data_IF_839541433693
#
_entry.id   IF_839541433693
#
_cell.length_a   1.000
_cell.length_b   1.000
_cell.length_c   1.000
_cell.angle_alpha   90.00
_cell.angle_beta   90.00
_cell.angle_gamma   90.00
#
_symmetry.space_group_name_H-M   'P 1'
#
loop_
_entity.id
_entity.type
_entity.pdbx_description
1 polymer ?
#
# COMPACT_ATOMS: atom_id res chain seq x y z
N UNK A 1 -24.89 -65.69 24.06
CA UNK A 1 -24.69 -64.53 25.22
C UNK A 1 -23.45 -64.03 24.24
N UNK A 2 -23.93 -63.27 23.30
CA UNK A 2 -22.55 -62.18 22.66
C UNK A 2 -22.81 -61.31 22.90
N UNK A 3 -21.85 -60.28 23.43
CA UNK A 3 -22.11 -58.71 23.17
C UNK A 3 -20.90 -58.25 22.48
N UNK A 4 -21.24 -57.05 21.74
CA UNK A 4 -20.54 -56.73 20.39
C UNK A 4 -19.23 -55.83 20.95
N UNK A 5 -18.31 -56.10 20.23
CA UNK A 5 -17.20 -55.40 20.06
C UNK A 5 -17.09 -54.48 18.89
N UNK A 6 -17.01 -53.79 18.39
CA UNK A 6 -17.27 -52.85 17.33
C UNK A 6 -17.45 -51.56 17.24
N UNK A 7 -17.15 -50.93 18.75
CA UNK A 7 -17.53 -49.31 18.93
C UNK A 7 -16.19 -48.44 19.82
N UNK A 8 -14.99 -49.19 19.65
CA UNK A 8 -13.36 -48.27 19.84
C UNK A 8 -12.85 -48.16 19.17
N UNK A 9 -13.00 -48.28 17.74
CA UNK A 9 -12.00 -47.93 17.02
C UNK A 9 -11.87 -46.24 15.56
N UNK A 10 -13.39 -45.61 16.07
CA UNK A 10 -12.96 -44.66 15.31
C UNK A 10 -12.83 -43.75 15.66
N UNK A 11 -12.80 -43.41 17.14
CA UNK A 11 -11.94 -42.20 17.78
C UNK A 11 -10.42 -41.54 18.27
N UNK A 12 -10.06 -42.35 17.62
CA UNK A 12 -8.50 -42.45 18.23
C UNK A 12 -7.95 -41.84 16.79
N UNK A 13 -8.23 -42.00 15.70
CA UNK A 13 -7.76 -41.52 14.72
C UNK A 13 -7.97 -39.83 14.25
N UNK A 14 -9.10 -39.31 14.64
CA UNK A 14 -9.51 -37.78 14.77
C UNK A 14 -8.56 -36.98 15.48
N UNK A 15 -8.27 -37.49 16.45
CA UNK A 15 -6.81 -36.64 17.63
C UNK A 15 -5.75 -36.56 17.24
N UNK A 16 -5.50 -37.51 16.32
CA UNK A 16 -4.47 -37.53 16.00
C UNK A 16 -3.33 -36.67 14.61
N UNK A 17 -4.60 -36.20 13.96
CA UNK A 17 -4.42 -35.60 12.55
C UNK A 17 -4.85 -34.04 12.81
N UNK A 18 -5.70 -33.29 14.47
CA UNK A 18 -5.45 -32.07 14.42
C UNK A 18 -4.55 -31.40 16.03
N UNK A 19 -3.58 -32.26 15.97
CA UNK A 19 -2.58 -32.31 16.72
C UNK A 19 -1.55 -31.55 16.62
N UNK A 20 -1.04 -31.42 15.92
CA UNK A 20 0.72 -30.24 15.20
C UNK A 20 0.05 -29.29 14.23
N UNK A 21 0.29 -28.45 15.01
CA UNK A 21 -0.02 -26.58 13.91
C UNK A 21 -1.07 -25.90 14.49
N UNK A 22 -1.10 -25.67 15.62
CA UNK A 22 -1.86 -24.66 16.44
C UNK A 22 -0.39 -24.05 17.50
N UNK A 23 0.83 -23.80 17.31
CA UNK A 23 0.98 -23.01 18.46
C UNK A 23 0.39 -21.58 18.10
N UNK A 24 -0.43 -21.28 18.92
CA UNK A 24 -1.53 -19.81 19.43
C UNK A 24 0.15 -19.09 19.90
N UNK A 25 0.68 -18.38 19.15
CA UNK A 25 1.58 -17.36 19.95
C UNK A 25 0.65 -16.74 20.83
N UNK A 26 0.81 -17.01 22.24
CA UNK A 26 0.47 -15.85 23.11
C UNK A 26 1.29 -14.69 22.55
N UNK A 27 0.88 -13.56 22.49
CA UNK A 27 0.70 -12.36 22.69
C UNK A 27 1.04 -11.86 24.01
N UNK A 28 2.44 -12.08 24.32
CA UNK A 28 2.34 -10.87 25.99
C UNK A 28 2.51 -9.40 25.55
N UNK A 29 0.77 -9.49 26.13
CA UNK A 29 0.72 -7.90 26.02
C UNK A 29 0.97 -7.10 27.13
N UNK A 30 2.02 -6.23 27.45
CA UNK A 30 2.91 -5.46 28.47
C UNK A 30 1.65 -4.22 28.60
N UNK A 31 0.98 -4.91 29.29
CA UNK A 31 -0.44 -3.71 29.51
C UNK A 31 0.72 -2.48 30.35
N UNK A 32 1.19 -1.08 29.94
CA UNK A 32 1.32 -0.54 30.81
C UNK A 32 0.23 0.83 31.48
N UNK A 33 0.01 0.41 32.52
CA UNK A 33 -0.67 1.40 32.69
C UNK A 33 -0.14 2.86 33.22
N UNK A 34 -0.92 3.90 31.86
CA UNK A 34 -0.69 5.06 32.53
C UNK A 34 -2.06 6.03 32.92
N UNK A 35 -1.57 7.09 33.21
CA UNK A 35 -3.32 7.54 34.12
C UNK A 35 -4.15 8.11 33.13
N UNK A 36 -3.87 8.10 32.13
CA UNK A 36 -4.52 8.69 30.79
C UNK A 36 -5.19 8.01 29.85
N UNK A 37 -5.06 6.49 30.04
CA UNK A 37 -6.20 5.06 29.25
C UNK A 37 -4.74 4.31 28.39
N UNK A 38 -5.53 3.19 28.60
CA UNK A 38 -4.70 2.05 27.79
C UNK A 38 -4.65 1.91 26.17
N UNK A 39 -3.40 2.15 26.04
CA UNK A 39 -2.69 2.46 24.71
C UNK A 39 -1.98 1.03 24.51
N UNK A 40 -2.15 0.07 23.82
CA UNK A 40 -1.15 -0.83 23.54
C UNK A 40 -0.25 0.03 23.10
N UNK A 41 0.83 -0.52 23.42
CA UNK A 41 2.16 0.44 23.47
C UNK A 41 3.06 -1.02 22.85
N UNK A 42 2.75 -1.12 21.08
CA UNK A 42 3.51 -1.67 20.53
C UNK A 42 5.12 -1.43 20.79
N UNK A 43 6.19 -1.95 21.62
CA UNK A 43 6.99 -2.21 21.78
C UNK A 43 7.51 -2.36 20.32
N UNK A 44 8.10 -1.18 19.88
CA UNK A 44 8.92 -0.92 18.13
C UNK A 44 9.40 -3.07 18.30
N UNK A 45 8.88 -3.42 17.63
CA UNK A 45 9.58 -4.64 16.91
C UNK A 45 10.75 -3.80 15.97
N UNK A 46 12.02 -4.35 17.07
CA UNK A 46 13.23 -4.31 16.77
C UNK A 46 13.70 -4.16 15.19
N UNK A 47 14.02 -2.69 14.90
CA UNK A 47 14.32 -2.70 12.94
C UNK A 47 14.53 -3.78 12.22
N UNK A 48 13.16 -3.87 11.70
CA UNK A 48 12.32 -5.24 11.13
C UNK A 48 13.02 -5.57 9.74
N UNK A 49 14.26 -5.06 9.46
CA UNK A 49 15.00 -5.40 8.43
C UNK A 49 16.23 -6.79 8.60
N UNK A 50 15.01 -7.78 9.39
CA UNK A 50 15.30 -9.04 8.53
C UNK A 50 16.80 -9.14 9.07
N UNK A 51 17.25 -8.39 10.03
CA UNK A 51 19.03 -9.22 10.19
C UNK A 51 19.63 -10.17 10.36
N UNK A 52 18.98 -11.04 11.04
CA UNK A 52 18.89 -12.83 11.63
C UNK A 52 18.06 -13.70 10.82
N UNK A 53 17.16 -13.47 9.98
CA UNK A 53 16.26 -14.39 8.89
C UNK A 53 16.10 -14.17 8.04
N UNK A 54 17.15 -13.39 7.26
CA UNK A 54 16.97 -13.34 5.87
C UNK A 54 18.33 -14.09 4.87
N UNK A 55 17.57 -14.80 4.55
CA UNK A 55 18.36 -15.77 3.42
C UNK A 55 18.40 -15.29 2.27
N UNK A 56 19.12 -15.09 1.44
CA UNK A 56 19.19 -15.17 -0.02
C UNK A 56 19.11 -16.41 -1.14
N UNK A 57 18.00 -16.79 -1.70
CA UNK A 57 17.93 -17.70 -2.36
C UNK A 57 18.40 -17.21 -3.72
N UNK A 58 19.15 -19.12 -4.08
CA UNK A 58 19.51 -18.64 -5.01
C UNK A 58 18.19 -18.86 -6.68
N UNK A 59 18.20 -18.68 -7.33
CA UNK A 59 17.38 -18.71 -8.36
C UNK A 59 16.72 -19.75 -8.51
N UNK A 60 17.90 -20.80 -9.05
CA UNK A 60 17.61 -22.33 -9.36
C UNK A 60 16.45 -22.99 -8.40
N UNK A 61 16.58 -22.66 -6.89
CA UNK A 61 15.73 -22.81 -6.01
C UNK A 61 14.78 -22.09 -5.89
N UNK A 62 14.19 -21.21 -6.73
CA UNK A 62 12.48 -20.49 -6.41
C UNK A 62 11.67 -21.38 -7.33
N UNK A 63 10.60 -21.42 -7.03
CA UNK A 63 9.63 -21.99 -7.50
C UNK A 63 9.21 -21.58 -8.87
N UNK A 64 8.80 -22.28 -9.64
CA UNK A 64 8.23 -21.76 -11.01
C UNK A 64 7.40 -21.15 -10.79
N UNK A 65 6.87 -19.87 -11.62
CA UNK A 65 5.53 -19.33 -12.06
C UNK A 65 4.69 -20.41 -12.42
N UNK A 66 3.85 -20.59 -12.01
CA UNK A 66 2.80 -21.76 -12.51
C UNK A 66 2.62 -20.78 -14.54
N UNK A 67 2.65 -22.13 -15.52
CA UNK A 67 2.68 -21.33 -16.77
C UNK A 67 0.63 -20.86 -17.22
N UNK A 68 0.06 -21.33 -16.18
CA UNK A 68 -1.80 -20.94 -16.15
C UNK A 68 -1.46 -19.13 -16.44
N UNK A 69 -0.34 -18.44 -15.99
CA UNK A 69 -0.33 -17.12 -15.59
C UNK A 69 0.38 -16.26 -16.89
N UNK A 70 0.92 -17.43 -17.67
CA UNK A 70 1.10 -16.45 -18.73
C UNK A 70 2.07 -15.17 -18.58
N UNK A 71 3.07 -15.16 -17.87
CA UNK A 71 3.80 -14.09 -17.53
C UNK A 71 5.66 -14.48 -17.59
N UNK A 72 6.22 -13.36 -18.13
CA UNK A 72 7.97 -13.52 -18.29
C UNK A 72 8.24 -13.18 -16.65
N UNK A 73 8.80 -14.07 -15.91
CA UNK A 73 9.44 -13.92 -14.61
C UNK A 73 10.25 -13.25 -14.47
N UNK A 74 9.89 -12.27 -13.43
CA UNK A 74 10.43 -10.90 -12.94
C UNK A 74 11.89 -10.56 -12.61
N UNK A 75 12.12 -11.49 -12.11
CA UNK A 75 13.34 -12.34 -11.41
C UNK A 75 14.47 -13.08 -12.19
N UNK A 76 14.10 -12.95 -13.56
CA UNK A 76 15.27 -13.35 -14.48
C UNK A 76 15.80 -12.16 -15.21
N UNK A 77 16.85 -11.61 -14.14
CA UNK A 77 17.38 -10.94 -14.88
C UNK A 77 18.91 -10.33 -13.42
N UNK A 78 19.48 -10.15 -13.90
CA UNK A 78 21.56 -10.59 -13.54
C UNK A 78 21.38 -9.56 -12.15
N UNK A 79 20.50 -8.31 -11.95
CA UNK A 79 20.77 -7.10 -10.73
C UNK A 79 19.67 -7.73 -9.85
N UNK A 80 18.57 -8.78 -9.90
CA UNK A 80 17.64 -9.01 -9.46
C UNK A 80 17.98 -10.17 -7.95
N UNK A 81 18.04 -9.77 -7.16
CA UNK A 81 17.93 -10.36 -5.81
C UNK A 81 16.75 -10.96 -5.10
N UNK A 82 16.60 -12.49 -4.79
CA UNK A 82 15.77 -12.63 -4.26
C UNK A 82 15.69 -13.64 -2.96
N UNK A 83 14.86 -13.18 -2.06
CA UNK A 83 15.37 -13.34 -0.25
C UNK A 83 14.10 -14.51 0.08
N UNK A 84 14.28 -15.16 1.07
CA UNK A 84 13.29 -15.40 1.48
C UNK A 84 13.63 -15.31 3.41
N UNK A 85 12.62 -14.81 4.10
CA UNK A 85 12.38 -14.87 5.62
C UNK A 85 11.13 -14.70 6.58
N UNK A 86 11.25 -15.40 7.87
CA UNK A 86 10.29 -15.98 8.54
C UNK A 86 9.23 -14.32 9.09
N UNK A 87 9.80 -13.61 9.13
CA UNK A 87 9.42 -12.16 9.80
C UNK A 87 8.82 -11.74 8.34
N UNK A 88 9.53 -11.61 6.68
CA UNK A 88 8.59 -11.41 5.98
C UNK A 88 7.39 -11.63 5.58
N UNK A 89 7.01 -13.33 5.66
CA UNK A 89 6.17 -14.20 5.69
C UNK A 89 5.34 -13.80 6.89
N UNK A 90 5.48 -13.48 7.75
CA UNK A 90 4.39 -13.37 8.86
C UNK A 90 4.01 -11.99 8.92
N UNK A 91 4.68 -10.89 8.40
CA UNK A 91 4.09 -9.39 7.93
C UNK A 91 2.81 -9.69 6.81
N UNK A 92 3.86 -10.45 5.74
CA UNK A 92 2.77 -10.90 4.31
C UNK A 92 1.68 -11.35 4.97
N UNK A 93 1.47 -12.52 5.84
CA UNK A 93 0.16 -12.99 6.30
C UNK A 93 -0.84 -11.86 7.32
N UNK A 94 -0.34 -11.31 8.21
CA UNK A 94 -0.78 -10.49 8.63
C UNK A 94 -1.76 -9.43 7.71
N UNK A 95 -0.98 -8.71 6.83
CA UNK A 95 -1.94 -7.79 5.51
C UNK A 95 -2.87 -8.96 5.22
N UNK A 96 -2.28 -9.96 4.88
CA UNK A 96 -3.28 -10.47 3.75
C UNK A 96 -4.72 -10.63 4.85
N UNK A 97 -4.35 -11.16 6.37
CA UNK A 97 -6.14 -10.85 6.97
C UNK A 97 -6.35 -9.63 7.13
N UNK A 98 -6.15 -8.94 6.78
CA UNK A 98 -7.03 -6.88 6.91
C UNK A 98 -7.97 -7.40 6.08
N UNK A 99 -9.16 -6.44 6.73
CA UNK A 99 -10.46 -6.60 5.52
C UNK A 99 -10.26 -5.06 5.33
N UNK A 100 -10.94 -5.33 3.80
CA UNK A 100 -10.70 -4.28 2.84
C UNK A 100 -11.85 -3.40 2.96
N UNK A 101 -11.64 -1.61 2.92
CA UNK A 101 -12.40 -0.96 3.29
C UNK A 101 -13.74 -0.84 2.14
N UNK A 102 -14.72 -0.78 2.61
CA UNK A 102 -15.92 -1.07 1.82
C UNK A 102 -16.47 -2.64 1.27
N UNK A 103 -15.61 -3.70 1.81
CA UNK A 103 -15.65 -5.26 1.16
C UNK A 103 -15.84 -5.67 2.53
N UNK A 104 -16.85 -6.79 2.55
CA UNK A 104 -16.72 -8.30 3.75
C UNK A 104 -15.91 -9.08 3.98
N UNK A 105 -14.69 -8.54 3.19
CA UNK A 105 -13.88 -9.51 2.49
C UNK A 105 -11.85 -9.17 3.17
N UNK A 106 -11.62 -9.62 3.49
CA UNK A 106 -9.54 -9.67 3.47
C UNK A 106 -8.92 -9.62 2.21
N UNK A 107 -7.85 -8.95 2.09
CA UNK A 107 -6.83 -8.80 1.31
C UNK A 107 -6.96 -10.47 0.42
N UNK A 108 -6.33 -11.20 1.60
CA UNK A 108 -6.16 -12.84 1.36
C UNK A 108 -7.19 -13.23 0.07
N UNK A 109 -8.36 -12.88 0.86
CA UNK A 109 -9.31 -13.64 -0.02
C UNK A 109 -9.69 -12.55 -1.76
N UNK A 110 -9.54 -11.53 -2.01
CA UNK A 110 -9.07 -10.69 -3.08
C UNK A 110 -8.08 -11.64 -3.62
N UNK A 111 -6.60 -11.81 -3.45
CA UNK A 111 -5.81 -11.98 -4.33
C UNK A 111 -6.01 -13.45 -4.58
N UNK A 112 -6.97 -14.66 -3.30
CA UNK A 112 -6.99 -16.07 -3.67
C UNK A 112 -7.90 -16.00 -4.76
N UNK A 113 -9.10 -15.30 -4.93
CA UNK A 113 -10.07 -15.08 -6.23
C UNK A 113 -9.33 -14.82 -6.97
N UNK A 114 -8.25 -13.66 -7.37
CA UNK A 114 -7.37 -13.66 -8.18
C UNK A 114 -6.79 -15.34 -8.96
N UNK A 115 -5.73 -15.37 -8.21
CA UNK A 115 -5.48 -16.96 -8.26
C UNK A 115 -6.51 -17.67 -8.72
N UNK A 116 -7.27 -17.99 -8.15
CA UNK A 116 -8.57 -19.24 -8.96
C UNK A 116 -8.93 -18.67 -10.45
N UNK A 117 -8.87 -17.43 -10.65
CA UNK A 117 -9.46 -17.19 -11.85
C UNK A 117 -7.67 -16.96 -12.89
N UNK A 118 -6.74 -17.83 -12.59
CA UNK A 118 -5.04 -17.60 -13.54
C UNK A 118 -4.88 -16.47 -13.90
N UNK A 119 -5.07 -15.06 -12.26
CA UNK A 119 -4.31 -14.19 -12.59
C UNK A 119 -3.47 -13.96 -10.88
N UNK A 120 -1.97 -14.02 -11.74
CA UNK A 120 -1.34 -13.31 -10.39
C UNK A 120 -1.11 -12.07 -9.89
N UNK A 121 -1.66 -12.12 -9.04
CA UNK A 121 -1.33 -10.81 -8.11
C UNK A 121 0.25 -10.68 -7.47
N UNK A 122 0.69 -9.69 -8.01
CA UNK A 122 2.24 -9.12 -7.43
C UNK A 122 2.21 -8.35 -6.78
N UNK A 123 2.03 -7.98 -5.57
CA UNK A 123 2.42 -6.95 -4.54
C UNK A 123 3.93 -5.99 -5.02
N UNK A 124 3.97 -4.67 -5.15
CA UNK A 124 5.12 -4.07 -5.04
C UNK A 124 5.14 -3.01 -4.52
N UNK A 125 6.07 -2.02 -4.89
CA UNK A 125 6.17 -0.72 -4.19
C UNK A 125 6.52 -0.38 -2.78
N UNK A 126 5.82 0.61 -2.51
CA UNK A 126 5.69 1.06 -1.47
C UNK A 126 5.06 0.06 -0.22
N UNK A 127 4.02 -0.67 -0.50
CA UNK A 127 3.39 -1.59 0.23
C UNK A 127 4.16 -2.86 0.60
N UNK A 128 4.96 -3.65 0.17
CA UNK A 128 5.84 -4.25 0.40
C UNK A 128 7.38 -3.52 0.80
N UNK A 129 7.68 -2.29 0.31
CA UNK A 129 8.89 -1.95 1.38
C UNK A 129 8.26 -1.46 3.47
N UNK A 130 7.39 -1.16 3.08
CA UNK A 130 6.21 -0.82 4.67
C UNK A 130 6.30 -2.25 5.07
N UNK A 131 6.08 -3.30 4.50
CA UNK A 131 6.05 -4.36 5.15
C UNK A 131 7.65 -4.73 5.44
N UNK A 132 8.52 -4.92 4.91
CA UNK A 132 9.74 -5.06 5.14
C UNK A 132 10.04 -4.69 6.39
N UNK A 133 9.86 -2.92 6.17
CA UNK A 133 10.60 -2.50 7.43
C UNK A 133 9.48 -2.50 8.61
N UNK A 134 8.69 -2.95 9.03
CA UNK A 134 7.51 -3.03 10.09
C UNK A 134 6.62 -2.17 10.18
N UNK A 135 6.70 -1.38 9.52
CA UNK A 135 5.01 -0.34 8.91
C UNK A 135 4.24 -1.04 8.06
N UNK A 136 2.71 -1.12 9.82
CA UNK A 136 2.36 -2.10 8.93
C UNK A 136 1.22 -1.18 7.75
N UNK A 137 1.11 -1.73 6.40
CA UNK A 137 0.78 -0.91 5.21
C UNK A 137 -0.66 -0.82 5.54
N UNK A 138 -1.13 -0.05 5.18
CA UNK A 138 -2.77 -0.37 4.95
C UNK A 138 -3.42 0.20 3.38
N UNK A 139 -2.67 0.81 2.44
CA UNK A 139 -2.55 0.97 0.96
C UNK A 139 -1.74 0.00 0.60
N UNK A 140 -2.65 -1.30 -0.10
CA UNK A 140 -2.01 -2.26 -0.54
C UNK A 140 -2.16 -2.46 -2.12
N UNK A 141 -1.12 -2.26 -2.79
CA UNK A 141 -1.23 -2.38 -4.29
C UNK A 141 -0.32 -3.61 -4.72
N UNK A 142 -0.14 -3.68 -6.35
CA UNK A 142 0.27 -4.43 -6.81
C UNK A 142 0.09 -4.93 -8.52
N UNK A 143 0.94 -5.61 -8.97
CA UNK A 143 0.57 -5.71 -10.56
C UNK A 143 -0.39 -7.22 -10.53
N UNK A 144 -1.14 -7.33 -12.07
CA UNK A 144 -1.87 -8.28 -12.07
C UNK A 144 -1.16 -9.16 -13.39
N UNK A 145 -1.17 -10.50 -13.55
CA UNK A 145 -0.62 -10.96 -15.02
C UNK A 145 -1.88 -10.96 -15.78
N UNK A 146 -3.16 -10.88 -15.61
CA UNK A 146 -4.16 -10.55 -16.25
C UNK A 146 -4.35 -9.50 -17.25
N UNK A 147 -4.63 -9.61 -18.51
CA UNK A 147 -5.74 -7.96 -18.60
C UNK A 147 -6.48 -7.20 -17.90
N UNK A 148 -5.71 -5.82 -17.43
CA UNK A 148 -6.52 -5.22 -16.66
C UNK A 148 -8.36 -4.96 -16.78
N UNK A 149 -8.85 -5.57 -18.05
CA UNK A 149 -10.35 -5.45 -18.45
C UNK A 149 -10.91 -6.51 -18.16
N UNK A 150 -10.04 -7.59 -18.24
CA UNK A 150 -10.43 -8.90 -17.78
C UNK A 150 -10.77 -8.92 -16.06
N UNK A 151 -9.67 -8.46 -15.94
CA UNK A 151 -10.15 -8.27 -14.17
C UNK A 151 -10.81 -7.17 -13.53
N UNK A 152 -11.08 -6.29 -14.39
CA UNK A 152 -12.21 -5.12 -14.00
C UNK A 152 -13.53 -5.93 -13.78
N UNK A 153 -13.91 -6.80 -14.93
CA UNK A 153 -15.15 -8.01 -15.15
C UNK A 153 -15.45 -8.70 -14.11
N UNK A 154 -14.15 -9.21 -13.32
CA UNK A 154 -14.15 -10.80 -12.78
C UNK A 154 -14.45 -9.49 -11.36
N UNK A 155 -13.51 -8.65 -10.75
CA UNK A 155 -14.21 -7.69 -10.13
C UNK A 155 -15.81 -6.98 -9.69
N UNK A 156 -16.26 -6.63 -10.63
CA UNK A 156 -17.83 -6.43 -11.29
C UNK A 156 -18.62 -7.67 -10.88
N UNK A 157 -18.16 -8.52 -11.41
CA UNK A 157 -18.95 -10.02 -11.24
C UNK A 157 -18.97 -10.64 -9.50
N UNK A 158 -18.04 -9.77 -9.00
CA UNK A 158 -17.81 -10.88 -7.91
C UNK A 158 -18.38 -9.69 -6.45
N UNK A 159 -18.19 -8.20 -6.81
CA UNK A 159 -18.41 -7.69 -5.95
C UNK A 159 -19.44 -6.61 -6.11
N UNK A 160 -19.55 -6.52 -7.02
CA UNK A 160 -20.65 -4.97 -8.19
C UNK A 160 -19.59 -4.12 -8.42
N UNK A 161 -20.20 -3.16 -9.19
CA UNK A 161 -19.94 -1.77 -10.17
C UNK A 161 -19.45 -0.86 -9.13
N UNK A 162 -20.33 -0.56 -8.38
CA UNK A 162 -19.54 0.46 -7.14
C UNK A 162 -18.48 0.29 -5.81
N UNK A 163 -17.78 -1.12 -6.40
CA UNK A 163 -16.75 -1.26 -5.84
C UNK A 163 -15.18 -1.70 -6.43
N UNK A 164 -15.69 -1.24 -8.13
CA UNK A 164 -14.74 -1.81 -8.72
C UNK A 164 -14.29 -0.51 -9.67
N UNK A 165 -13.06 0.39 -9.88
CA UNK A 165 -13.29 1.10 -10.60
C UNK A 165 -11.89 1.80 -10.81
N UNK A 166 -12.07 1.43 -12.81
CA UNK A 166 -10.64 1.93 -13.65
C UNK A 166 -10.24 3.62 -13.53
N UNK A 167 -9.36 3.69 -13.22
CA UNK A 167 -9.20 5.24 -13.64
C UNK A 167 -8.33 5.56 -14.98
N UNK A 168 -8.03 6.17 -15.74
CA UNK A 168 -7.29 6.82 -16.57
C UNK A 168 -6.47 6.52 -17.85
N UNK A 169 -5.49 5.50 -15.98
CA UNK A 169 -4.22 5.25 -16.02
C UNK A 169 -4.54 3.62 -16.10
N UNK A 170 -5.96 3.19 -16.46
CA UNK A 170 -6.11 1.97 -16.20
C UNK A 170 -5.43 1.28 -14.30
N UNK A 171 -5.68 1.71 -14.09
CA UNK A 171 -5.68 1.42 -12.46
C UNK A 171 -6.88 1.13 -12.04
N UNK A 172 -6.86 -0.50 -11.33
CA UNK A 172 -8.32 -1.04 -10.92
C UNK A 172 -8.22 -0.95 -9.63
N UNK A 173 -9.40 0.19 -8.86
CA UNK A 173 -9.59 0.00 -7.63
C UNK A 173 -10.73 -0.87 -6.74
N UNK A 174 -10.36 -1.87 -5.73
CA UNK A 174 -11.42 -2.78 -5.71
C UNK A 174 -11.57 -2.31 -4.15
N UNK A 175 -12.92 -1.76 -3.93
CA UNK A 175 -13.44 -1.82 -2.73
C UNK A 175 -14.13 -0.21 -2.51
N UNK A 176 -14.09 0.49 -1.34
CA UNK A 176 -14.63 1.87 -1.67
C UNK A 176 -13.34 2.88 -0.76
N UNK A 177 -13.03 3.59 -0.86
CA UNK A 177 -12.13 5.37 -0.31
C UNK A 177 -12.72 5.61 0.67
N UNK A 178 -13.95 5.90 0.02
CA UNK A 178 -15.26 7.13 0.96
C UNK A 178 -16.01 5.62 1.77
N UNK A 179 -16.02 4.57 1.88
CA UNK A 179 -16.91 3.77 3.40
C UNK A 179 -16.01 4.12 4.67
N UNK A 180 -17.08 4.91 5.45
CA UNK A 180 -16.86 4.65 6.91
C UNK A 180 -16.36 3.70 7.46
N UNK A 181 -14.96 3.82 8.10
CA UNK A 181 -14.61 3.02 9.17
C UNK A 181 -15.04 2.22 10.27
N UNK A 182 -15.42 0.99 9.98
CA UNK A 182 -15.14 0.87 11.59
C UNK A 182 -14.92 1.38 12.62
N UNK A 183 -15.33 1.73 13.75
CA UNK A 183 -14.43 2.25 14.75
C UNK A 183 -14.04 1.40 15.97
N UNK A 184 -12.51 1.88 15.51
CA UNK A 184 -11.37 0.10 16.13
C UNK A 184 -10.93 -0.98 15.29
N UNK A 185 -11.25 -0.95 14.23
CA UNK A 185 -10.66 -2.28 13.59
C UNK A 185 -9.01 -1.09 12.46
N UNK A 186 -8.64 -1.85 12.70
CA UNK A 186 -7.38 -1.94 11.80
C UNK A 186 -7.71 -2.80 10.37
N UNK A 187 -8.25 -1.81 9.21
CA UNK A 187 -8.19 -1.95 8.22
C UNK A 187 -7.56 -1.41 6.71
N UNK A 188 -7.28 -2.30 6.20
CA UNK A 188 -6.76 -2.11 4.60
C UNK A 188 -7.29 -0.86 3.53
N UNK A 189 -6.96 -0.29 2.94
CA UNK A 189 -7.64 0.87 2.10
C UNK A 189 -8.19 0.26 0.73
N UNK A 190 -8.63 0.35 0.14
CA UNK A 190 -9.19 -0.15 -1.19
C UNK A 190 -7.94 -0.46 -2.06
N UNK A 191 -7.50 -1.60 -2.56
CA UNK A 191 -6.90 -2.25 -2.93
C UNK A 191 -6.41 -1.75 -4.17
N UNK A 192 -5.28 -1.52 -4.85
CA UNK A 192 -4.88 -0.85 -6.30
C UNK A 192 -3.93 -2.28 -6.93
N UNK A 193 -4.47 -2.16 -7.83
CA UNK A 193 -4.22 -3.19 -8.89
C UNK A 193 -3.59 -2.56 -10.72
N UNK A 194 -2.72 -2.57 -10.62
CA UNK A 194 -1.61 -2.14 -11.74
C UNK A 194 -1.45 -3.39 -12.54
N UNK A 195 -1.78 -3.24 -14.25
CA UNK A 195 -1.36 -3.77 -15.34
C UNK A 195 0.41 -4.42 -14.72
N UNK A 196 0.30 -5.78 -15.42
CA UNK A 196 1.92 -6.32 -15.64
C UNK A 196 2.64 -5.54 -16.45
N UNK A 197 3.59 -5.36 -15.64
CA UNK A 197 4.85 -4.51 -16.27
C UNK A 197 6.05 -5.01 -16.17
N UNK A 198 6.37 -5.50 -16.96
CA UNK A 198 7.59 -6.26 -17.16
C UNK A 198 8.93 -5.61 -16.90
N UNK A 199 8.83 -3.95 -17.52
CA UNK A 199 9.33 -2.24 -17.19
C UNK A 199 8.90 -2.24 -16.05
N UNK A 200 9.03 -2.48 -14.97
CA UNK A 200 8.34 -1.54 -13.30
C UNK A 200 9.37 -0.45 -12.96
N UNK A 201 10.42 -0.31 -14.19
CA UNK A 201 12.10 0.99 -13.94
C UNK A 201 10.86 2.10 -13.64
N UNK A 202 9.74 1.93 -13.22
CA UNK A 202 8.66 3.15 -12.88
C UNK A 202 9.56 3.97 -11.53
N UNK A 203 10.28 5.21 -12.55
CA UNK A 203 10.63 6.21 -11.83
C UNK A 203 9.99 6.86 -9.92
N UNK A 204 10.66 5.76 -9.32
CA UNK A 204 10.42 6.08 -7.70
C UNK A 204 11.88 5.91 -6.92
N UNK A 205 11.86 5.03 -5.85
CA UNK A 205 13.43 4.64 -5.47
C UNK A 205 13.90 3.33 -5.32
N UNK A 206 15.01 3.15 -5.10
CA UNK A 206 14.90 1.48 -5.18
C UNK A 206 14.66 0.91 -3.91
N UNK A 207 14.37 1.38 -2.84
CA UNK A 207 13.72 1.12 -1.36
C UNK A 207 12.46 1.17 -1.77
N UNK A 208 11.72 0.93 -3.11
CA UNK A 208 10.14 0.92 -3.61
C UNK A 208 10.17 0.00 -5.28
N UNK A 209 11.65 -0.41 -5.22
CA UNK A 209 11.72 -1.61 -6.37
C UNK A 209 11.45 -3.05 -5.97
N UNK A 210 10.79 -2.83 -5.05
CA UNK A 210 10.29 -4.49 -4.51
C UNK A 210 9.00 -5.17 -4.39
N UNK A 211 9.39 -6.29 -4.50
CA UNK A 211 7.67 -7.12 -4.57
C UNK A 211 7.93 -8.43 -3.92
N UNK A 212 6.63 -8.97 -3.81
CA UNK A 212 6.34 -10.15 -3.07
C UNK A 212 6.17 -10.92 -4.01
N UNK A 213 6.38 -12.18 -4.28
CA UNK A 213 5.69 -13.26 -4.65
C UNK A 213 5.56 -14.63 -3.33
N UNK A 214 4.00 -14.59 -3.62
CA UNK A 214 3.25 -15.81 -2.55
C UNK A 214 2.82 -17.19 -3.40
N UNK A 215 3.44 -18.18 -3.35
CA UNK A 215 3.26 -18.80 -4.20
C UNK A 215 1.54 -19.57 -3.43
N UNK A 216 0.81 -18.79 -3.07
CA UNK A 216 -0.12 -19.81 -1.85
C UNK A 216 -0.09 -20.84 -1.43
N UNK A 217 0.73 -21.34 -1.18
CA UNK A 217 0.98 -22.76 -0.47
C UNK A 217 1.71 -22.41 0.93
N UNK A 218 2.71 -21.31 0.98
CA UNK A 218 2.88 -20.78 2.33
C UNK A 218 4.30 -20.54 1.95
N UNK A 219 5.01 -20.49 0.53
CA UNK A 219 6.32 -19.70 0.61
C UNK A 219 5.90 -18.28 -0.21
N UNK A 220 6.55 -17.48 0.96
CA UNK A 220 6.74 -15.82 0.57
C UNK A 220 8.34 -15.90 0.46
N UNK A 221 8.27 -14.88 -1.19
CA UNK A 221 9.58 -14.31 -1.79
C UNK A 221 9.55 -12.84 -1.75
N UNK A 222 10.64 -12.27 -1.00
CA UNK A 222 10.80 -10.96 -1.51
C UNK A 222 12.08 -11.08 -2.48
N UNK A 223 11.57 -10.12 -3.44
CA UNK A 223 12.08 -10.08 -4.65
C UNK A 223 12.41 -8.13 -5.12
N UNK A 224 13.70 -7.97 -4.70
CA UNK A 224 14.42 -7.26 -5.05
C UNK A 224 14.81 -6.77 -6.42
N UNK A 225 14.15 -5.72 -7.22
CA UNK A 225 14.36 -5.67 -8.67
C UNK A 225 15.47 -5.21 -9.02
N UNK A 226 16.23 -4.58 -8.00
CA UNK A 226 17.60 -3.46 -8.51
C UNK A 226 19.10 -4.07 -7.32
N UNK A 227 18.42 -5.28 -6.93
CA UNK A 227 19.49 -5.85 -6.08
C UNK A 227 20.20 -4.94 -4.73
N UNK A 228 19.44 -3.66 -4.39
CA UNK A 228 19.82 -3.06 -3.30
C UNK A 228 19.01 -2.33 -2.63
N UNK A 229 17.72 -2.29 -3.13
CA UNK A 229 16.28 -1.83 -2.58
C UNK A 229 15.88 -2.83 -1.18
N UNK A 230 16.25 -3.72 -0.90
CA UNK A 230 15.72 -3.92 0.40
C UNK A 230 17.36 -3.66 1.46
N UNK A 231 18.17 -3.21 1.01
CA UNK A 231 19.25 -2.46 2.36
C UNK A 231 18.91 -1.25 2.25
N UNK A 232 18.30 -0.66 1.11
CA UNK A 232 17.65 1.04 1.07
C UNK A 232 16.33 0.97 1.43
N UNK A 233 15.64 0.23 1.23
CA UNK A 233 14.47 0.68 2.41
C UNK A 233 14.81 0.16 3.67
N UNK A 234 15.91 -0.84 3.88
CA UNK A 234 16.31 -1.16 5.62
C UNK A 234 17.26 -0.01 6.51
N UNK A 235 17.88 0.82 5.12
CA UNK A 235 18.63 1.92 6.08
C UNK A 235 17.77 3.09 6.37
N UNK A 236 16.26 2.89 5.63
CA UNK A 236 15.96 4.34 5.76
C UNK A 236 16.82 5.55 4.42
N UNK A 237 16.89 5.15 3.31
CA UNK A 237 17.46 5.39 2.90
C UNK A 237 16.94 5.97 1.02
N UNK A 238 16.86 6.78 0.64
CA UNK A 238 16.40 6.93 -1.28
C UNK A 238 17.38 6.95 -2.14
N UNK A 239 17.26 6.11 -3.04
CA UNK A 239 18.55 6.29 -3.98
C UNK A 239 17.41 6.04 -5.33
N UNK A 240 17.85 6.59 -6.39
CA UNK A 240 17.43 6.60 -7.50
C UNK A 240 17.49 5.01 -8.34
N UNK A 241 16.31 4.50 -8.60
CA UNK A 241 16.48 3.18 -9.55
C UNK A 241 17.62 3.17 -10.70
N UNK A 242 17.34 4.33 -11.60
CA UNK A 242 18.02 4.33 -12.97
C UNK A 242 18.80 5.89 -12.40
N UNK A 243 19.56 6.25 -12.69
CA UNK A 243 20.20 7.75 -13.07
C UNK A 243 19.99 8.53 -14.09
N UNK A 244 19.72 7.80 -15.51
CA UNK A 244 19.29 8.07 -16.65
C UNK A 244 18.29 9.54 -16.64
N UNK A 245 19.02 10.70 -17.55
CA UNK A 245 18.29 12.11 -17.71
C UNK A 245 17.26 12.36 -16.57
N UNK A 246 17.51 12.91 -15.37
CA UNK A 246 16.21 13.47 -15.14
C UNK A 246 15.55 14.59 -15.56
N UNK A 247 16.44 15.36 -16.36
CA UNK A 247 16.13 16.15 -17.32
C UNK A 247 14.87 16.21 -18.45
N UNK A 248 14.53 14.91 -18.28
CA UNK A 248 13.49 14.41 -19.17
C UNK A 248 11.79 14.34 -18.23
N UNK A 249 12.03 14.70 -17.09
CA UNK A 249 10.68 14.52 -16.13
C UNK A 249 10.08 15.58 -16.74
N UNK A 250 8.38 15.35 -17.11
CA UNK A 250 7.77 15.89 -17.81
C UNK A 250 6.79 15.92 -16.50
N UNK A 251 5.54 17.40 -16.46
CA UNK A 251 4.88 17.77 -15.83
C UNK A 251 4.14 17.30 -14.37
N UNK A 252 4.18 15.62 -14.91
CA UNK A 252 2.89 14.55 -14.21
C UNK A 252 4.17 13.72 -13.65
N UNK A 253 5.04 14.07 -13.40
CA UNK A 253 6.26 13.10 -12.36
C UNK A 253 6.33 14.33 -10.73
N UNK A 254 5.81 15.09 -10.57
CA UNK A 254 5.94 15.63 -9.22
C UNK A 254 5.21 15.33 -8.39
N UNK A 255 4.44 14.45 -8.14
CA UNK A 255 3.66 13.38 -7.21
C UNK A 255 4.92 12.77 -7.27
N UNK A 256 5.80 12.03 -8.22
CA UNK A 256 6.75 11.03 -8.07
C UNK A 256 7.98 11.51 -7.17
N UNK A 257 8.25 12.57 -7.43
CA UNK A 257 9.15 13.25 -6.85
C UNK A 257 9.03 13.48 -5.49
N UNK A 258 7.67 14.15 -5.24
CA UNK A 258 6.81 14.43 -3.76
C UNK A 258 6.85 13.65 -3.12
N UNK A 259 6.84 12.20 -3.91
CA UNK A 259 6.54 10.69 -2.57
C UNK A 259 8.39 10.49 -1.80
N UNK A 260 9.03 11.18 -2.18
CA UNK A 260 10.06 11.33 -1.16
C UNK A 260 10.09 11.59 -0.15
N UNK A 261 9.17 12.93 -0.37
CA UNK A 261 8.87 13.31 1.36
C UNK A 261 7.96 12.56 1.95
N UNK A 262 6.66 11.81 1.40
CA UNK A 262 5.85 10.98 1.80
C UNK A 262 7.29 9.90 2.77
N UNK A 263 8.02 9.59 1.92
CA UNK A 263 9.21 8.64 2.41
C UNK A 263 10.01 9.02 3.74
N UNK A 264 10.44 10.68 3.54
CA UNK A 264 11.16 11.38 4.44
C UNK A 264 10.12 11.78 5.85
N UNK A 265 8.87 11.82 5.88
CA UNK A 265 8.19 11.64 7.03
C UNK A 265 8.02 10.13 7.70
N UNK A 266 8.09 9.24 6.94
CA UNK A 266 8.71 7.61 7.50
C UNK A 266 10.04 7.66 8.12
N UNK A 267 10.73 8.36 7.79
CA UNK A 267 11.74 8.45 8.62
C UNK A 267 13.12 8.15 7.80
N UNK A 268 12.91 7.75 5.91
CA UNK A 268 13.96 8.02 5.00
C UNK A 268 14.46 9.58 5.32
N UNK A 269 15.89 8.97 4.76
CA UNK A 269 16.65 10.33 4.52
C UNK A 269 17.34 9.90 3.29
N UNK A 270 17.92 10.85 2.23
CA UNK A 270 18.71 10.67 0.87
C UNK A 270 19.91 10.07 1.22
N UNK A 271 19.99 9.30 0.75
CA UNK A 271 21.18 8.17 0.10
C UNK A 271 22.74 9.12 0.02
N UNK A 272 22.59 10.23 -0.90
CA UNK A 272 23.51 11.05 -0.40
C UNK A 272 23.18 12.65 -0.88
N UNK A 273 24.03 13.43 -1.04
CA UNK A 273 23.75 15.11 -0.63
C UNK A 273 23.47 15.26 -2.39
N UNK A 274 23.50 14.88 -3.17
CA UNK A 274 23.43 14.65 -5.05
C UNK A 274 21.92 14.46 -5.00
N UNK A 275 21.19 13.54 -4.82
CA UNK A 275 19.81 12.65 -4.10
C UNK A 275 18.73 14.19 -3.74
N UNK A 276 19.98 14.46 -2.41
CA UNK A 276 19.23 15.38 -2.08
C UNK A 276 18.73 16.78 -2.74
N UNK A 277 19.79 17.06 -3.58
CA UNK A 277 19.91 18.27 -4.41
C UNK A 277 18.97 18.05 -5.62
N UNK A 278 19.23 16.94 -6.33
CA UNK A 278 18.66 16.97 -7.73
C UNK A 278 16.76 16.35 -7.00
N UNK A 279 16.36 16.11 -6.25
CA UNK A 279 14.88 15.73 -5.99
C UNK A 279 14.42 17.76 -5.69
N UNK A 280 15.62 18.34 -4.46
CA UNK A 280 14.51 19.51 -4.58
C UNK A 280 14.56 20.43 -5.83
N UNK A 281 15.46 20.06 -6.40
CA UNK A 281 15.76 21.24 -7.75
C UNK A 281 14.18 20.41 -9.09
N UNK A 282 13.96 19.28 -9.04
CA UNK A 282 13.12 19.20 -9.39
C UNK A 282 11.45 19.21 -9.09
N UNK A 283 11.51 19.44 -8.11
CA UNK A 283 10.09 20.16 -7.31
C UNK A 283 9.92 21.41 -7.71
N UNK A 284 11.21 22.11 -7.36
CA UNK A 284 10.90 23.61 -8.04
C UNK A 284 10.54 23.98 -9.56
N UNK A 285 11.33 23.03 -10.04
CA UNK A 285 10.69 22.73 -11.70
C UNK A 285 9.27 22.38 -12.29
N UNK A 286 9.05 21.13 -11.30
CA UNK A 286 7.67 20.77 -11.27
C UNK A 286 6.28 21.33 -10.52
N UNK A 287 7.22 22.04 -9.65
CA UNK A 287 5.92 22.88 -8.88
C UNK A 287 4.92 23.81 -9.81
N UNK A 288 3.53 23.25 -9.44
CA UNK A 288 2.54 24.12 -8.84
C UNK A 288 1.38 23.81 -7.45
N UNK A 289 0.61 24.67 -7.54
CA UNK A 289 0.10 24.72 -6.37
C UNK A 289 -1.07 23.82 -6.44
N UNK A 290 -1.54 23.74 -7.25
CA UNK A 290 -2.54 22.54 -7.71
C UNK A 290 -2.30 21.40 -7.07
N UNK A 291 -1.13 20.76 -7.85
CA UNK A 291 -0.25 19.80 -7.35
C UNK A 291 0.08 19.46 -5.62
N UNK A 292 0.15 20.29 -5.24
CA UNK A 292 0.78 20.45 -3.84
C UNK A 292 -0.58 20.38 -3.29
N UNK A 293 -1.48 21.05 -3.47
CA UNK A 293 -2.77 20.86 -2.86
C UNK A 293 -3.24 19.20 -2.78
N UNK A 294 -3.27 18.86 -3.83
CA UNK A 294 -3.30 17.35 -3.92
C UNK A 294 -2.55 16.53 -3.05
N UNK A 295 -0.96 16.77 -3.23
CA UNK A 295 -0.22 15.86 -2.27
C UNK A 295 -0.16 16.45 -0.95
N UNK A 296 -0.60 17.65 -0.46
CA UNK A 296 -0.76 17.70 1.17
C UNK A 296 -2.56 17.46 1.53
N UNK A 297 -3.56 17.15 0.98
CA UNK A 297 -4.73 16.73 1.17
C UNK A 297 -3.98 14.93 1.16
N UNK A 298 -3.73 14.62 0.54
CA UNK A 298 -3.41 13.14 0.85
C UNK A 298 -2.65 12.45 1.74
N UNK A 299 -0.95 13.14 1.30
CA UNK A 299 0.12 12.52 2.31
C UNK A 299 -0.07 13.09 3.75
N UNK A 300 -0.16 14.40 3.76
CA UNK A 300 -0.21 15.32 5.28
C UNK A 300 -1.33 15.21 5.87
N UNK A 301 -2.24 15.42 5.47
CA UNK A 301 -3.62 15.57 5.70
C UNK A 301 -4.48 13.79 6.09
N UNK A 302 -4.15 12.86 5.67
CA UNK A 302 -4.70 11.12 5.25
C UNK A 302 -6.48 12.06 5.01
N UNK A 303 -6.21 12.70 3.75
CA UNK A 303 -7.52 12.78 2.78
C UNK A 303 -7.71 12.60 1.61
N UNK A 304 -8.84 12.40 1.66
CA UNK A 304 -9.72 12.62 0.30
C UNK A 304 -10.01 14.07 -0.51
N UNK A 305 -9.28 14.45 -1.62
CA UNK A 305 -9.70 15.99 -2.14
C UNK A 305 -10.22 15.71 -3.30
N UNK A 306 -10.90 16.89 -3.51
CA UNK A 306 -11.65 17.05 -4.82
C UNK A 306 -11.93 18.12 -5.40
N UNK A 307 -11.32 18.42 -6.31
CA UNK A 307 -11.62 19.82 -7.33
C UNK A 307 -12.50 20.45 -7.54
N UNK A 308 -13.39 21.65 -6.88
CA UNK A 308 -14.69 22.33 -7.39
C UNK A 308 -14.26 23.41 -8.47
N UNK A 309 -14.23 23.82 -9.09
CA UNK A 309 -13.96 24.82 -10.44
C UNK A 309 -12.08 25.31 -9.23
N UNK A 310 -12.08 26.80 -8.93
CA UNK A 310 -11.04 27.32 -8.11
C UNK A 310 -10.65 26.78 -6.66
N UNK A 311 -11.85 25.96 -6.16
CA UNK A 311 -11.52 25.71 -5.17
C UNK A 311 -11.18 24.35 -4.29
N UNK A 312 -10.10 23.93 -3.54
CA UNK A 312 -9.96 22.32 -3.22
C UNK A 312 -10.37 22.04 -1.93
N UNK A 313 -11.22 20.95 -2.24
CA UNK A 313 -11.92 20.82 -0.82
C UNK A 313 -10.94 19.20 -0.38
N UNK A 314 -10.40 18.90 0.83
CA UNK A 314 -10.38 18.32 1.39
C UNK A 314 -11.01 17.81 2.37
N UNK A 315 -11.46 16.24 2.46
CA UNK A 315 -12.31 15.62 3.48
C UNK A 315 -11.09 14.73 4.17
N UNK A 316 -11.66 14.92 5.52
CA UNK A 316 -10.50 14.28 6.58
C UNK A 316 -11.51 13.60 7.81
N UNK A 317 -11.11 12.21 8.38
CA UNK A 317 -12.02 11.23 8.94
C UNK A 317 -11.42 12.17 10.40
N UNK A 318 -10.85 12.82 11.25
CA UNK A 318 -10.99 13.34 12.10
C UNK A 318 -9.20 13.76 12.60
N UNK A 319 -9.40 15.36 12.78
CA UNK A 319 -8.08 15.45 13.03
C UNK A 319 -7.12 14.60 13.94
N UNK A 320 -5.94 13.89 13.77
CA UNK A 320 -5.34 13.56 14.85
C UNK A 320 -3.67 14.13 15.06
N UNK A 321 -3.69 13.30 16.34
CA UNK A 321 -2.44 13.77 16.64
C UNK A 321 -1.39 13.56 15.82
N UNK A 322 -1.23 12.77 14.87
CA UNK A 322 -0.58 12.19 13.72
C UNK A 322 -0.39 13.00 12.70
N UNK A 323 -1.67 13.85 12.62
CA UNK A 323 -1.96 14.59 11.11
C UNK A 323 -1.29 16.14 11.52
N UNK A 324 -1.39 16.40 12.91
CA UNK A 324 -0.64 17.56 13.31
C UNK A 324 1.05 17.24 13.45
N UNK A 325 0.91 16.34 14.05
CA UNK A 325 2.87 16.04 13.85
C UNK A 325 3.30 15.37 12.33
N UNK A 326 2.66 15.64 11.46
CA UNK A 326 2.95 14.88 9.95
C UNK A 326 3.26 16.64 9.24
N UNK A 327 2.30 17.58 9.37
CA UNK A 327 2.11 18.32 9.06
C UNK A 327 3.68 19.59 9.74
N UNK A 328 3.85 19.52 11.01
CA UNK A 328 4.96 20.37 11.81
C UNK A 328 6.19 19.72 10.95
N UNK A 329 6.59 18.27 10.60
CA UNK A 329 7.75 17.48 10.45
C UNK A 329 7.63 17.97 8.75
N UNK A 330 6.52 17.94 7.77
CA UNK A 330 6.41 18.27 6.37
C UNK A 330 7.20 19.79 6.22
N UNK A 331 6.51 20.53 7.10
CA UNK A 331 6.46 21.98 7.28
C UNK A 331 8.38 22.33 7.51
N UNK A 332 8.72 21.72 8.68
CA UNK A 332 9.92 21.67 8.79
C UNK A 332 11.40 21.42 7.72
N UNK A 333 10.58 20.23 6.65
CA UNK A 333 11.33 19.99 5.81
C UNK A 333 11.75 20.55 4.41
N UNK A 334 10.10 21.56 4.23
CA UNK A 334 10.07 22.30 3.37
C UNK A 334 10.72 23.43 4.04
N UNK A 335 11.01 23.64 4.84
CA UNK A 335 11.81 25.36 5.10
C UNK A 335 13.09 24.51 4.98
N UNK A 336 13.52 23.73 5.36
CA UNK A 336 15.20 23.37 5.14
C UNK A 336 15.79 23.02 3.55
N UNK A 337 14.37 22.57 2.53
CA UNK A 337 15.25 22.36 1.63
C UNK A 337 15.07 23.70 0.91
N UNK A 338 13.78 24.54 0.74
CA UNK A 338 13.61 25.54 0.32
C UNK A 338 13.44 26.92 0.56
N UNK A 339 13.68 27.43 2.17
CA UNK A 339 13.74 28.13 2.90
C UNK A 339 12.34 28.65 3.44
N UNK A 340 12.71 29.57 4.15
CA UNK A 340 11.28 29.98 4.98
C UNK A 340 10.60 30.64 4.17
N UNK A 341 10.83 31.83 3.60
CA UNK A 341 10.10 32.47 2.30
C UNK A 341 9.58 31.84 1.06
N UNK A 342 10.14 30.23 0.72
CA UNK A 342 9.16 29.14 -0.21
C UNK A 342 7.75 28.99 0.98
N UNK A 343 7.99 28.14 2.15
CA UNK A 343 7.04 28.10 3.29
C UNK A 343 6.01 28.76 3.35
N UNK A 344 6.42 30.41 3.67
CA UNK A 344 5.28 31.47 3.63
C UNK A 344 4.33 31.50 2.29
N UNK A 345 5.37 31.60 1.22
CA UNK A 345 4.34 32.20 0.39
C UNK A 345 3.98 30.55 -0.46
N UNK A 346 4.24 30.17 -0.31
CA UNK A 346 3.42 28.40 -0.85
C UNK A 346 2.79 27.44 0.06
N UNK A 347 3.27 27.02 1.04
CA UNK A 347 2.55 26.20 1.76
C UNK A 347 1.52 26.92 2.73
N UNK A 348 1.45 28.01 3.60
CA UNK A 348 0.37 28.87 3.79
C UNK A 348 -0.17 28.66 3.18
N UNK A 349 -0.03 29.59 1.77
CA UNK A 349 -1.26 29.48 0.96
C UNK A 349 -2.38 28.39 0.35
N UNK A 350 -1.16 27.26 0.67
CA UNK A 350 -1.83 25.88 0.08
C UNK A 350 -2.92 26.14 1.59
N UNK A 351 -2.76 26.06 2.61
CA UNK A 351 -3.59 25.92 3.95
C UNK A 351 -4.44 26.54 4.30
N UNK A 352 -4.15 27.77 3.47
CA UNK A 352 -5.53 28.96 3.43
C UNK A 352 -6.75 28.59 2.32
N UNK A 353 -5.82 28.28 0.96
CA UNK A 353 -6.79 28.24 0.13
C UNK A 353 -7.57 27.20 0.26
N UNK A 354 -6.98 25.62 0.36
CA UNK A 354 -7.85 24.99 1.16
C UNK A 354 -9.10 24.71 1.90
N UNK A 355 -9.88 24.12 1.25
CA UNK A 355 -10.93 24.13 2.60
C UNK A 355 -11.09 22.82 3.20
N UNK A 356 -10.88 22.64 4.55
CA UNK A 356 -10.62 20.61 5.17
C UNK A 356 -11.98 21.18 5.50
N UNK A 357 -12.56 20.00 5.24
CA UNK A 357 -14.10 19.46 5.86
C UNK A 357 -13.96 17.61 6.81
N UNK A 358 -14.86 17.25 7.81
CA UNK A 358 -15.42 16.12 8.24
C UNK A 358 -15.61 14.94 6.88
N UNK A 359 -15.12 13.69 7.13
CA UNK A 359 -16.29 13.21 5.95
C UNK A 359 -17.55 13.02 6.37
N UNK A 360 -17.98 13.19 7.69
CA UNK A 360 -19.05 12.95 8.00
C UNK A 360 -20.66 13.84 7.50
N UNK A 361 -19.92 15.09 6.55
CA UNK A 361 -20.51 16.08 5.52
C UNK A 361 -20.76 15.28 4.43
N UNK A 362 -19.74 13.94 3.42
CA UNK A 362 -20.49 14.14 2.49
C UNK A 362 -21.61 13.59 2.07
N UNK A 363 -22.05 12.48 2.78
CA UNK A 363 -23.03 12.13 2.83
C UNK A 363 -24.71 12.90 2.60
N UNK A 364 -24.59 14.16 2.56
CA UNK A 364 -26.00 15.07 2.18
C UNK A 364 -25.90 15.75 0.72
N UNK A 365 -24.67 15.79 0.09
CA UNK A 365 -24.31 16.14 -0.97
C UNK A 365 -24.28 15.31 -2.40
N UNK A 366 -24.03 13.83 -1.64
CA UNK A 366 -24.19 12.66 -3.04
C UNK A 366 -25.68 12.33 -3.23
N UNK A 367 -26.36 12.45 -2.60
CA UNK A 367 -27.78 12.12 -2.51
C UNK A 367 -28.32 13.19 -3.16
N UNK A 368 -28.31 13.91 -3.30
CA UNK A 368 -28.67 15.44 -4.68
C UNK A 368 -28.30 15.26 -6.01
N UNK A 369 -27.08 15.03 -6.34
CA UNK A 369 -26.34 14.47 -7.94
C UNK A 369 -27.34 13.08 -8.48
N UNK A 370 -27.23 12.06 -7.54
CA UNK A 370 -27.39 10.84 -8.23
C UNK A 370 -29.22 11.12 -8.83
N UNK A 371 -29.86 12.43 -8.80
CA UNK A 371 -30.70 11.97 -8.86
C UNK A 371 -31.50 13.36 -10.02
N UNK A 372 -30.21 14.00 -10.80
CA UNK A 372 -30.44 15.30 -11.74
C UNK A 372 -30.20 14.55 -13.21
N UNK A 373 -29.56 13.10 -13.33
CA UNK A 373 -29.33 12.61 -14.70
C UNK A 373 -30.44 11.55 -14.73
N UNK A 374 -31.89 11.66 -14.89
CA UNK A 374 -32.85 11.33 -15.85
C UNK A 374 -33.56 12.00 -17.02
N UNK A 375 -33.09 11.81 -18.14
CA UNK A 375 -33.64 12.41 -19.36
C UNK A 375 -35.42 12.15 -19.46
N UNK A 376 -36.03 12.80 -19.72
CA UNK A 376 -37.46 12.39 -19.94
C UNK A 376 -37.32 12.21 -21.16
N UNK A 377 -37.73 10.91 -21.39
CA UNK A 377 -38.08 10.36 -22.93
C UNK A 377 -39.21 11.01 -23.34
N UNK A 378 -39.51 11.84 -24.14
CA UNK A 378 -40.38 12.60 -24.90
C UNK A 378 -40.66 12.14 -25.68
N UNK A 379 -42.37 11.24 -25.24
CA UNK A 379 -43.00 10.64 -26.78
C UNK A 379 -43.17 11.46 -27.47
N UNK A 380 -43.18 11.06 -28.90
CA UNK A 380 -43.68 11.45 -30.06
C UNK A 380 -43.42 9.87 -31.14
#
# INVERSE_FOLDING_TARGET
MLVDLTFLGNQLVAFVLLSTQIHAIQMETEVVQTEHGVRPRRTSVSSVCFHQDTVLVSLENLPQIPSRYNVNIPWNRPHVRVYSSNTLRYNWNWMKALPVRGLSLTVGDIIRYLDDNDCLFLPSGGTVRDALIGEGPLDIGGEISCDILKVHRLCIEKYGPALCRIDEKEHLTVGSPTASNRLHSVIADALTILPWSTNSTHWDFTANSLAVYDDQVGNVFLIDLTGQGKDDACKRKLFVVNEPDWDDLRSDDFLNVMRSYEMRLKGFSCGDERVCRLLVEHIRRLFSFEKLEDFYCHFILDGVGRRNGRKYVCHVEKRSERTELHRQKFGKMLTEDFGSEFYEKVLLLVEQKMEVLPFDKTTSDNESLLNEETPRADSS
#
